data_IF_706248124058
#
_entry.id   IF_706248124058
#
_cell.length_a   1.000
_cell.length_b   1.000
_cell.length_c   1.000
_cell.angle_alpha   90.00
_cell.angle_beta   90.00
_cell.angle_gamma   90.00
#
_symmetry.space_group_name_H-M   'P 1'
#
loop_
_entity.id
_entity.type
_entity.pdbx_description
1 polymer ?
#
# COMPACT_ATOMS: atom_id res chain seq x y z
N UNK A 1 -22.75 -19.69 6.26
CA UNK A 1 -22.40 -18.71 6.68
C UNK A 1 -21.88 -17.89 6.31
N UNK A 2 -22.12 -16.21 6.93
CA UNK A 2 -21.63 -15.22 6.35
C UNK A 2 -19.82 -15.31 6.96
N UNK A 3 -19.36 -14.83 5.92
CA UNK A 3 -18.03 -14.29 6.01
C UNK A 3 -17.80 -12.82 6.22
N UNK A 4 -17.48 -12.70 7.73
CA UNK A 4 -17.02 -11.43 8.28
C UNK A 4 -15.63 -11.09 8.27
N UNK A 5 -14.58 -11.58 7.59
CA UNK A 5 -13.43 -11.37 7.22
C UNK A 5 -13.33 -9.82 6.96
N UNK A 6 -12.36 -9.44 7.29
CA UNK A 6 -12.12 -7.82 6.80
C UNK A 6 -10.27 -7.80 6.56
N UNK A 7 -10.24 -7.71 5.18
CA UNK A 7 -9.23 -7.04 4.62
C UNK A 7 -8.36 -5.75 5.25
N UNK A 8 -7.27 -5.95 5.87
CA UNK A 8 -6.64 -4.49 6.39
C UNK A 8 -5.46 -4.33 5.34
N UNK A 9 -5.34 -3.73 4.30
CA UNK A 9 -4.06 -3.45 3.72
C UNK A 9 -3.42 -2.12 3.88
N UNK A 10 -2.24 -2.55 4.37
CA UNK A 10 -1.14 -1.72 4.68
C UNK A 10 0.33 -1.75 4.19
N UNK A 11 0.14 -0.92 3.53
CA UNK A 11 1.80 -0.78 2.35
C UNK A 11 1.35 -2.05 1.61
N UNK A 12 2.14 -3.12 1.67
CA UNK A 12 2.29 -4.44 1.27
C UNK A 12 2.11 -5.21 2.01
N UNK A 13 1.30 -5.38 3.09
CA UNK A 13 1.03 -6.21 3.89
C UNK A 13 -0.28 -5.59 3.51
N UNK A 14 -1.03 -7.25 3.69
CA UNK A 14 -2.57 -7.50 3.49
C UNK A 14 -2.68 -8.21 5.08
N UNK A 15 -3.54 -8.04 6.05
CA UNK A 15 -4.07 -8.68 6.94
C UNK A 15 -5.29 -8.85 7.09
N UNK A 16 -5.72 -10.00 7.47
CA UNK A 16 -7.00 -10.47 7.41
C UNK A 16 -7.50 -10.52 9.28
N UNK A 17 -8.25 -10.24 9.32
CA UNK A 17 -9.23 -9.71 10.89
C UNK A 17 -10.66 -10.07 10.30
N UNK A 18 -11.14 -10.22 12.06
CA UNK A 18 -12.60 -10.39 11.87
C UNK A 18 -13.17 -8.89 11.65
N UNK A 19 -14.61 -8.70 11.40
CA UNK A 19 -15.36 -7.43 10.89
C UNK A 19 -14.68 -6.34 12.00
N UNK A 20 -15.00 -6.36 13.26
CA UNK A 20 -15.02 -5.82 14.82
C UNK A 20 -13.54 -5.36 14.79
N UNK A 21 -12.40 -6.37 14.83
CA UNK A 21 -11.42 -5.97 14.97
C UNK A 21 -10.56 -5.06 13.94
N UNK A 22 -11.27 -5.69 12.18
CA UNK A 22 -10.81 -4.70 11.11
C UNK A 22 -11.09 -3.23 11.46
N UNK A 23 -12.14 -3.32 12.14
CA UNK A 23 -13.17 -1.56 12.38
C UNK A 23 -12.22 -1.46 12.76
N UNK A 24 -11.77 -1.70 14.21
CA UNK A 24 -11.18 -1.09 15.27
C UNK A 24 -9.65 -0.79 15.04
N UNK A 25 -8.92 -1.39 14.00
CA UNK A 25 -7.98 -1.13 13.59
C UNK A 25 -7.46 0.06 12.64
N UNK A 26 -8.85 0.53 12.07
CA UNK A 26 -9.05 1.87 10.96
C UNK A 26 -9.04 2.84 11.64
N UNK A 27 -10.45 2.61 12.92
CA UNK A 27 -10.02 3.81 13.99
C UNK A 27 -9.05 4.19 14.42
N UNK A 28 -8.03 3.44 14.78
CA UNK A 28 -6.89 3.06 15.92
C UNK A 28 -5.46 3.90 14.30
N UNK A 29 -5.67 3.49 12.95
CA UNK A 29 -4.95 4.44 12.12
C UNK A 29 -5.59 5.66 11.94
N UNK A 30 -6.71 5.86 11.90
CA UNK A 30 -7.40 7.57 11.87
C UNK A 30 -6.52 8.39 13.08
N UNK A 31 -6.60 8.09 13.99
CA UNK A 31 -6.12 8.08 15.24
C UNK A 31 -4.57 8.68 15.41
N UNK A 32 -4.01 7.95 14.25
CA UNK A 32 -2.86 7.80 14.29
C UNK A 32 -2.50 9.03 13.17
N UNK A 33 -3.21 9.63 12.86
CA UNK A 33 -3.38 10.49 11.72
C UNK A 33 -2.78 9.83 9.99
N UNK A 34 -3.07 8.82 9.84
CA UNK A 34 -2.92 7.95 8.67
C UNK A 34 -4.52 8.11 8.01
N UNK A 35 -4.44 8.60 6.56
CA UNK A 35 -5.07 8.38 5.45
C UNK A 35 -5.76 7.01 5.32
N UNK A 36 -7.45 6.65 5.34
CA UNK A 36 -7.95 5.16 5.25
C UNK A 36 -8.53 5.53 4.02
N UNK A 37 -8.98 4.95 3.28
CA UNK A 37 -9.40 4.34 2.30
C UNK A 37 -10.40 2.76 2.39
N UNK A 38 -11.74 3.30 2.29
CA UNK A 38 -12.75 1.68 3.27
C UNK A 38 -13.61 1.66 2.34
N UNK A 39 -13.45 0.34 1.32
CA UNK A 39 -14.84 -0.26 0.97
C UNK A 39 -15.31 -1.65 1.69
N UNK A 40 -16.56 -1.19 1.95
CA UNK A 40 -17.20 -1.50 2.98
C UNK A 40 -18.25 -2.82 2.19
N UNK A 41 -18.48 -2.49 1.48
CA UNK A 41 -19.11 -3.74 0.25
C UNK A 41 -17.80 -4.46 0.32
N UNK A 42 -16.57 -3.86 -0.09
CA UNK A 42 -15.52 -5.11 -0.61
C UNK A 42 -14.63 -6.08 1.15
N UNK A 43 -15.47 -5.36 1.77
CA UNK A 43 -14.69 -5.41 3.32
C UNK A 43 -13.48 -5.63 3.65
N UNK A 44 -12.96 -4.14 2.89
CA UNK A 44 -11.43 -3.65 2.45
C UNK A 44 -11.20 -2.48 3.30
N UNK A 45 -10.39 -2.00 3.89
CA UNK A 45 -9.43 -0.76 4.35
C UNK A 45 -8.09 -0.78 3.94
N UNK A 46 -7.95 0.64 3.20
CA UNK A 46 -6.35 0.81 2.70
C UNK A 46 -5.46 1.50 3.50
N UNK A 47 -4.94 1.76 4.60
CA UNK A 47 -4.39 2.22 5.06
C UNK A 47 -2.71 2.93 4.61
N UNK A 48 -2.98 4.49 4.13
CA UNK A 48 -1.56 5.02 4.18
C UNK A 48 -0.76 5.04 5.20
N UNK A 49 -0.10 5.82 4.38
CA UNK A 49 1.39 6.76 5.30
C UNK A 49 0.58 8.38 6.22
N UNK A 50 1.17 8.76 7.02
CA UNK A 50 0.67 10.09 7.70
C UNK A 50 1.59 11.13 6.48
N UNK A 51 0.82 12.13 6.27
CA UNK A 51 1.67 13.07 5.52
C UNK A 51 2.63 13.43 6.23
N UNK A 52 2.97 13.62 7.40
CA UNK A 52 4.38 14.03 7.87
C UNK A 52 5.32 13.34 7.30
N UNK A 53 5.22 12.06 7.60
CA UNK A 53 6.08 11.21 6.69
C UNK A 53 6.27 11.07 5.51
N UNK A 54 5.17 11.17 4.31
CA UNK A 54 5.59 11.15 3.52
C UNK A 54 6.45 12.43 2.97
N UNK A 55 5.89 13.70 3.20
CA UNK A 55 7.38 14.52 3.39
C UNK A 55 8.43 14.70 3.35
N UNK A 56 8.71 13.78 4.71
CA UNK A 56 10.05 13.64 4.91
C UNK A 56 10.56 12.68 3.78
N UNK A 57 10.00 11.73 2.97
CA UNK A 57 10.67 10.41 2.28
C UNK A 57 10.48 11.45 0.97
N UNK A 58 10.35 12.80 0.50
CA UNK A 58 10.20 12.90 -0.55
C UNK A 58 11.23 14.16 -0.09
N UNK A 59 11.66 14.20 0.69
CA UNK A 59 12.57 15.54 0.97
C UNK A 59 13.58 14.31 1.01
N UNK A 60 13.95 13.50 0.83
CA UNK A 60 15.03 12.76 0.80
C UNK A 60 15.84 12.30 -0.68
N UNK A 61 14.61 12.83 -1.63
CA UNK A 61 15.02 12.45 -2.89
C UNK A 61 15.14 11.04 -3.27
N UNK A 62 14.85 10.21 -2.45
CA UNK A 62 14.95 8.32 -2.29
C UNK A 62 13.49 8.16 -2.65
N UNK A 63 13.73 7.55 -4.62
CA UNK A 63 12.70 6.54 -4.44
C UNK A 63 12.68 5.38 -3.35
N UNK A 64 11.16 4.77 -3.68
CA UNK A 64 10.10 3.80 -2.41
C UNK A 64 11.61 2.91 -3.84
N UNK A 65 11.85 1.63 -2.95
CA UNK A 65 12.14 0.65 -3.91
C UNK A 65 11.13 -0.20 -4.08
N UNK A 66 10.92 -0.89 -5.10
CA UNK A 66 9.66 -2.08 -5.58
C UNK A 66 10.42 -3.19 -6.39
N UNK A 67 9.49 -4.31 -6.20
CA UNK A 67 10.00 -5.43 -7.16
C UNK A 67 8.67 -5.93 -7.86
N UNK A 68 8.79 -6.09 -9.47
CA UNK A 68 7.59 -6.37 -10.02
C UNK A 68 8.14 -7.69 -10.97
N UNK A 69 7.55 -8.56 -11.45
CA UNK A 69 7.48 -9.71 -12.59
C UNK A 69 7.54 -9.09 -13.87
N UNK A 70 7.92 -9.38 -14.62
CA UNK A 70 8.16 -9.24 -16.08
C UNK A 70 7.10 -10.03 -16.55
N UNK A 71 6.87 -10.07 -18.32
CA UNK A 71 5.88 -10.99 -18.54
C UNK A 71 6.30 -12.53 -19.03
N UNK A 72 7.88 -12.43 -18.40
CA UNK A 72 8.98 -13.97 -18.63
C UNK A 72 8.81 -14.25 -17.07
N UNK A 73 7.88 -13.74 -16.56
CA UNK A 73 8.26 -14.31 -14.83
C UNK A 73 9.49 -13.49 -14.03
N UNK A 74 10.41 -12.99 -14.69
CA UNK A 74 11.49 -12.58 -13.86
C UNK A 74 11.26 -11.37 -13.53
N UNK A 75 11.91 -11.23 -12.03
CA UNK A 75 11.56 -10.15 -11.16
C UNK A 75 12.83 -9.26 -11.15
N UNK A 76 12.05 -7.81 -11.31
CA UNK A 76 12.73 -6.90 -11.53
C UNK A 76 12.82 -5.69 -10.29
N UNK A 77 14.08 -5.08 -9.57
CA UNK A 77 13.70 -4.63 -8.78
C UNK A 77 13.94 -3.05 -9.31
N UNK A 78 13.60 -1.70 -8.94
CA UNK A 78 13.84 -0.54 -9.42
C UNK A 78 15.36 -0.19 -8.78
N UNK A 79 15.41 -0.36 -7.43
CA UNK A 79 17.24 -0.72 -6.56
C UNK A 79 18.19 -0.99 -8.17
N UNK A 80 18.17 -2.26 -8.61
CA UNK A 80 18.77 -2.69 -9.66
C UNK A 80 19.66 -1.71 -10.78
N UNK A 81 18.79 -0.32 -10.66
CA UNK A 81 19.36 0.40 -11.83
C UNK A 81 19.34 1.80 -11.29
N UNK A 82 19.97 1.87 -9.96
CA UNK A 82 20.80 2.88 -9.35
C UNK A 82 21.90 3.33 -10.16
N UNK A 83 22.04 4.69 -10.20
CA UNK A 83 23.23 4.87 -11.20
C UNK A 83 22.85 5.22 -12.30
N UNK A 84 21.41 5.15 -12.73
CA UNK A 84 20.85 5.41 -14.55
C UNK A 84 19.92 6.35 -14.07
N UNK A 85 19.87 6.83 -15.26
CA UNK A 85 18.10 7.82 -15.20
C UNK A 85 17.19 6.76 -15.96
N UNK A 86 16.14 6.71 -14.82
CA UNK A 86 15.06 5.50 -15.29
C UNK A 86 13.83 6.45 -15.55
N UNK A 87 12.67 5.82 -16.78
CA UNK A 87 11.72 6.81 -16.93
C UNK A 87 11.00 5.72 -16.44
N UNK A 88 10.07 6.25 -15.71
CA UNK A 88 8.84 5.42 -15.19
C UNK A 88 7.82 5.67 -15.55
N UNK A 89 6.49 4.54 -15.85
CA UNK A 89 5.16 5.00 -16.76
C UNK A 89 4.49 3.96 -15.90
N UNK A 90 3.57 4.45 -15.79
CA UNK A 90 2.47 3.29 -14.63
C UNK A 90 0.81 3.86 -15.48
N UNK A 91 0.36 2.82 -16.55
CA UNK A 91 -0.82 3.03 -16.92
C UNK A 91 -2.04 2.00 -16.38
N UNK A 92 -3.01 2.37 -16.96
CA UNK A 92 -3.98 1.04 -17.21
C UNK A 92 -4.40 0.51 -18.83
N UNK A 93 -4.63 -0.29 -19.12
CA UNK A 93 -4.96 -0.64 -20.25
C UNK A 93 -6.98 -0.94 -20.25
N UNK A 94 -7.70 -0.26 -19.83
CA UNK A 94 -9.17 -0.78 -19.51
C UNK A 94 -10.27 0.16 -20.23
#
# INVERSE_FOLDING_TARGET
MADHTFSIIDGARVVETGYEEGVDLVKRAEAAGRPVAMDLEARAAYLGVPARERATQLASLQAPDFTLPDLDGRSHSLSEHRGRKVFLVAYASW
#
